data_IF_698266125330
#
_entry.id   IF_698266125330
#
_cell.length_a   1.000
_cell.length_b   1.000
_cell.length_c   1.000
_cell.angle_alpha   90.00
_cell.angle_beta   90.00
_cell.angle_gamma   90.00
#
_symmetry.space_group_name_H-M   'P 1'
#
loop_
_entity.id
_entity.type
_entity.pdbx_description
1 polymer ?
#
# COMPACT_ATOMS: atom_id res chain seq x y z
N UNK A 1 36.66 -87.29 52.28
CA UNK A 1 35.62 -86.47 52.58
C UNK A 1 35.83 -85.54 51.74
N UNK A 2 34.91 -84.97 50.69
CA UNK A 2 34.89 -83.95 49.86
C UNK A 2 33.81 -82.71 50.62
N UNK A 3 34.50 -81.60 50.96
CA UNK A 3 33.82 -80.53 51.58
C UNK A 3 33.63 -79.74 50.24
N UNK A 4 32.37 -79.06 50.26
CA UNK A 4 32.19 -77.83 49.51
C UNK A 4 31.85 -76.64 49.91
N UNK A 5 32.22 -75.56 49.53
CA UNK A 5 31.81 -74.01 50.47
C UNK A 5 30.88 -74.10 50.26
N UNK A 6 29.51 -73.30 51.26
CA UNK A 6 28.65 -72.84 51.20
C UNK A 6 28.67 -71.47 50.28
N UNK A 7 26.94 -71.53 49.41
CA UNK A 7 27.40 -70.18 48.29
C UNK A 7 27.37 -69.01 49.27
N UNK A 8 27.15 -68.69 50.34
CA UNK A 8 26.41 -67.82 51.50
C UNK A 8 27.82 -67.31 51.71
N UNK A 9 29.17 -67.88 52.04
CA UNK A 9 30.08 -67.76 52.05
C UNK A 9 30.45 -66.06 52.39
N UNK A 10 30.57 -65.24 51.16
CA UNK A 10 30.76 -63.74 51.33
C UNK A 10 29.36 -63.13 52.08
N UNK A 11 27.90 -63.98 52.43
CA UNK A 11 27.17 -63.13 53.60
C UNK A 11 27.42 -63.60 55.31
N UNK A 12 28.15 -64.61 55.45
CA UNK A 12 28.87 -64.96 56.91
C UNK A 12 28.67 -66.33 57.41
N UNK A 13 28.53 -66.85 55.96
CA UNK A 13 27.91 -68.54 56.22
C UNK A 13 29.74 -69.42 56.02
N UNK A 14 30.52 -69.50 56.95
CA UNK A 14 32.15 -69.76 57.11
C UNK A 14 32.05 -71.34 57.17
N UNK A 15 31.24 -71.87 57.03
CA UNK A 15 31.40 -73.42 57.06
C UNK A 15 31.74 -73.75 55.69
N UNK A 16 32.73 -74.95 55.79
CA UNK A 16 32.57 -76.08 54.70
C UNK A 16 32.37 -77.19 54.85
N UNK A 17 31.40 -77.55 53.84
CA UNK A 17 29.93 -78.47 54.59
C UNK A 17 30.43 -79.61 53.95
N UNK A 18 30.80 -81.12 54.32
CA UNK A 18 31.01 -82.44 53.73
C UNK A 18 29.15 -82.48 53.36
N UNK A 19 29.51 -83.17 51.61
CA UNK A 19 28.47 -83.11 51.02
C UNK A 19 27.30 -83.73 51.81
N UNK A 20 27.57 -85.27 52.30
CA UNK A 20 26.16 -85.59 53.39
C UNK A 20 25.23 -84.90 54.23
N UNK A 21 26.07 -84.08 54.77
CA UNK A 21 25.23 -83.03 55.82
C UNK A 21 24.81 -81.88 55.36
N UNK A 22 24.96 -81.68 54.17
CA UNK A 22 24.30 -80.49 53.42
C UNK A 22 23.42 -80.04 54.27
N UNK A 23 22.05 -80.87 53.90
CA UNK A 23 20.60 -81.05 54.42
C UNK A 23 20.59 -80.26 55.73
N UNK A 24 21.34 -81.02 56.72
CA UNK A 24 21.43 -80.36 58.45
C UNK A 24 21.86 -78.96 58.18
N UNK A 25 23.26 -78.64 57.33
CA UNK A 25 23.74 -77.54 57.11
C UNK A 25 22.41 -75.79 56.87
N UNK A 26 21.75 -76.61 56.22
CA UNK A 26 20.84 -75.57 55.77
C UNK A 26 19.88 -74.99 56.69
N UNK A 27 19.76 -75.84 57.80
CA UNK A 27 18.81 -75.84 58.94
C UNK A 27 19.39 -74.82 59.86
N UNK A 28 21.32 -74.76 60.03
CA UNK A 28 21.65 -74.30 60.91
C UNK A 28 21.62 -72.96 60.82
N UNK A 29 21.32 -72.18 62.19
CA UNK A 29 21.43 -71.02 62.52
C UNK A 29 22.34 -69.92 61.77
N UNK A 30 23.64 -70.15 62.08
CA UNK A 30 24.08 -69.79 60.56
C UNK A 30 24.30 -69.53 59.00
N UNK A 31 23.81 -70.40 58.57
CA UNK A 31 23.18 -70.61 57.47
C UNK A 31 22.03 -69.60 57.12
N UNK A 32 21.23 -69.79 58.13
CA UNK A 32 20.12 -69.05 58.25
C UNK A 32 19.91 -67.69 58.57
N UNK A 33 20.74 -67.36 58.98
CA UNK A 33 21.67 -65.84 59.56
C UNK A 33 22.19 -65.18 58.17
N UNK A 34 23.29 -66.18 57.85
CA UNK A 34 22.98 -65.65 56.43
C UNK A 34 22.43 -65.41 54.81
N UNK A 35 21.24 -65.93 55.52
CA UNK A 35 20.19 -66.00 54.08
C UNK A 35 19.89 -64.74 54.30
N UNK A 36 19.22 -64.41 56.08
CA UNK A 36 18.70 -62.91 55.60
C UNK A 36 19.31 -61.55 55.81
N UNK A 37 21.18 -62.02 56.19
CA UNK A 37 21.94 -60.86 55.74
C UNK A 37 21.69 -60.96 54.34
N UNK A 38 21.72 -61.90 53.49
CA UNK A 38 22.04 -61.43 51.97
C UNK A 38 20.54 -61.28 51.43
N UNK A 39 19.19 -61.80 52.07
CA UNK A 39 18.25 -60.71 51.53
C UNK A 39 17.74 -59.23 51.61
N UNK A 40 18.40 -58.74 53.00
CA UNK A 40 18.77 -57.57 53.68
C UNK A 40 19.48 -56.51 53.54
N UNK A 41 20.96 -57.20 52.11
CA UNK A 41 21.63 -56.63 51.16
C UNK A 41 20.87 -56.51 50.02
N UNK A 42 20.23 -57.14 49.80
CA UNK A 42 19.54 -56.79 48.53
C UNK A 42 18.75 -56.35 48.75
N UNK A 43 17.49 -56.12 49.07
CA UNK A 43 16.49 -55.65 49.73
C UNK A 43 17.08 -53.58 49.55
N UNK A 44 18.26 -53.48 50.59
CA UNK A 44 18.53 -52.36 50.72
C UNK A 44 19.32 -51.61 49.34
N UNK A 45 19.90 -52.37 48.62
CA UNK A 45 20.24 -52.32 46.64
C UNK A 45 19.42 -51.88 46.09
N UNK A 46 18.62 -52.46 46.25
CA UNK A 46 17.59 -52.26 45.14
C UNK A 46 16.93 -51.08 45.58
N UNK A 47 16.39 -50.82 47.29
CA UNK A 47 15.93 -49.64 47.59
C UNK A 47 16.84 -48.29 47.18
N UNK A 48 18.01 -48.52 47.16
CA UNK A 48 18.41 -47.30 46.91
C UNK A 48 18.69 -47.24 45.84
N UNK A 49 18.87 -48.32 44.62
CA UNK A 49 19.06 -47.87 42.94
C UNK A 49 18.31 -47.37 42.66
N UNK A 50 16.48 -47.66 42.72
CA UNK A 50 15.44 -47.34 42.60
C UNK A 50 15.37 -45.80 43.17
N UNK A 51 15.52 -45.58 44.49
CA UNK A 51 15.48 -44.36 45.17
C UNK A 51 16.05 -43.25 44.35
N UNK A 52 17.41 -43.52 44.07
CA UNK A 52 18.55 -42.57 42.94
C UNK A 52 18.44 -42.47 41.95
N UNK A 53 17.76 -43.52 40.39
CA UNK A 53 17.46 -43.38 39.56
C UNK A 53 15.83 -42.26 39.49
N UNK A 54 15.19 -42.56 40.52
CA UNK A 54 13.88 -41.67 40.46
C UNK A 54 13.98 -40.50 41.34
N UNK A 55 14.97 -40.03 41.81
CA UNK A 55 15.36 -38.87 42.32
C UNK A 55 16.03 -37.89 41.15
N UNK A 56 16.91 -38.69 39.91
CA UNK A 56 17.32 -37.80 39.18
C UNK A 56 16.42 -37.68 37.68
N UNK A 57 15.48 -38.34 37.87
CA UNK A 57 14.28 -38.16 36.60
C UNK A 57 13.44 -37.32 37.09
N UNK A 58 13.31 -37.15 38.42
CA UNK A 58 12.57 -35.69 38.93
C UNK A 58 13.19 -34.22 38.57
N UNK A 59 14.67 -34.69 39.35
CA UNK A 59 15.97 -33.37 38.77
C UNK A 59 15.54 -33.05 37.49
N UNK A 60 15.80 -33.85 36.30
CA UNK A 60 15.65 -33.72 34.78
C UNK A 60 14.36 -33.11 34.27
N UNK A 61 13.30 -33.77 35.48
CA UNK A 61 12.13 -32.89 34.63
C UNK A 61 11.65 -31.85 35.42
N UNK A 62 12.38 -31.57 36.83
CA UNK A 62 12.41 -30.53 37.15
C UNK A 62 12.94 -29.06 36.17
N UNK A 63 14.16 -29.54 35.86
CA UNK A 63 14.73 -28.90 35.08
C UNK A 63 14.21 -28.48 33.15
N UNK A 64 13.11 -29.35 32.66
CA UNK A 64 12.80 -29.25 31.45
C UNK A 64 11.44 -28.26 31.87
N UNK A 65 10.88 -28.65 33.26
CA UNK A 65 9.95 -27.77 33.54
C UNK A 65 9.98 -25.97 33.44
N UNK A 66 11.50 -25.86 34.27
CA UNK A 66 12.21 -24.71 33.80
C UNK A 66 12.22 -23.87 32.85
N UNK A 67 13.45 -24.66 32.40
CA UNK A 67 13.81 -24.37 30.15
C UNK A 67 11.83 -24.00 29.59
N UNK A 68 11.01 -25.11 29.55
CA UNK A 68 9.88 -24.47 29.49
C UNK A 68 9.31 -23.56 29.49
N UNK A 69 8.84 -23.47 30.97
CA UNK A 69 8.48 -21.82 31.88
C UNK A 69 9.37 -20.71 30.87
N UNK A 70 10.22 -20.37 31.26
CA UNK A 70 11.00 -19.42 30.64
C UNK A 70 10.98 -19.46 29.20
N UNK A 71 10.80 -20.36 27.95
CA UNK A 71 9.89 -20.50 27.18
C UNK A 71 8.99 -19.57 26.83
N UNK A 72 7.86 -20.16 27.50
CA UNK A 72 6.38 -19.78 28.10
C UNK A 72 6.45 -18.25 28.31
N UNK A 73 7.70 -17.68 28.61
CA UNK A 73 7.51 -16.20 29.16
C UNK A 73 8.01 -15.43 27.54
N UNK A 74 9.34 -15.83 26.97
CA UNK A 74 9.18 -14.98 26.11
C UNK A 74 8.41 -15.22 24.96
N UNK A 75 7.96 -16.31 24.68
CA UNK A 75 6.53 -16.69 23.89
C UNK A 75 5.61 -15.20 24.09
N UNK A 76 5.39 -14.86 25.31
CA UNK A 76 4.12 -14.20 25.86
C UNK A 76 4.79 -12.40 25.66
N UNK A 77 6.13 -12.19 25.83
CA UNK A 77 6.93 -11.41 25.83
C UNK A 77 6.75 -10.93 23.83
N UNK A 78 7.06 -11.56 23.11
CA UNK A 78 6.56 -11.43 22.07
C UNK A 78 5.56 -11.64 21.24
N UNK A 79 4.38 -12.13 21.92
CA UNK A 79 2.77 -11.91 21.45
C UNK A 79 2.59 -10.78 22.12
N UNK A 80 2.98 -10.21 23.54
CA UNK A 80 2.89 -8.62 23.63
C UNK A 80 3.54 -7.63 22.61
N UNK A 81 4.53 -7.91 22.25
CA UNK A 81 5.74 -6.63 21.36
C UNK A 81 4.57 -6.63 19.98
N UNK A 82 4.20 -8.27 19.23
CA UNK A 82 4.00 -7.91 17.62
C UNK A 82 2.37 -7.58 17.68
N UNK A 83 1.36 -7.67 19.20
CA UNK A 83 -0.12 -7.04 19.61
C UNK A 83 0.45 -5.15 19.10
N UNK A 84 1.36 -5.09 20.42
CA UNK A 84 1.73 -3.70 19.65
C UNK A 84 1.59 -3.09 18.60
N UNK A 85 2.88 -3.75 18.01
CA UNK A 85 3.00 -3.59 16.10
C UNK A 85 2.12 -3.74 15.04
N UNK A 86 1.07 -4.31 15.70
CA UNK A 86 -0.19 -4.70 14.82
C UNK A 86 -0.93 -3.48 15.17
N UNK A 87 -1.16 -2.80 16.54
CA UNK A 87 -1.73 -1.83 16.70
C UNK A 87 -1.24 -0.56 16.33
N UNK A 88 0.31 -0.38 16.23
CA UNK A 88 0.63 0.81 15.91
C UNK A 88 0.19 0.73 13.92
N UNK A 89 0.64 -0.48 13.16
CA UNK A 89 0.12 -0.25 11.69
C UNK A 89 -1.11 0.00 11.34
N UNK A 90 -2.22 -0.59 12.34
CA UNK A 90 -3.43 0.04 12.18
C UNK A 90 -4.09 1.43 12.26
N UNK A 91 -3.14 2.32 13.86
CA UNK A 91 -3.00 3.47 13.78
C UNK A 91 -2.74 4.17 12.66
N UNK A 92 -1.30 3.52 11.75
CA UNK A 92 -0.97 3.86 10.60
C UNK A 92 -1.64 4.15 9.38
N UNK A 93 -2.66 2.80 9.20
CA UNK A 93 -3.25 2.92 7.99
C UNK A 93 -4.59 3.50 7.79
N UNK A 94 -5.13 3.94 9.22
CA UNK A 94 -5.88 5.32 8.88
C UNK A 94 -5.92 6.38 8.18
N UNK A 95 -4.88 6.72 8.28
CA UNK A 95 -4.43 7.94 7.82
C UNK A 95 -4.05 7.91 6.12
N UNK A 96 -3.55 7.01 6.36
CA UNK A 96 -2.99 6.38 4.59
C UNK A 96 -4.30 6.65 4.00
N UNK A 97 -5.55 5.65 4.53
CA UNK A 97 -6.63 5.62 3.82
C UNK A 97 -6.94 6.79 3.22
N UNK A 98 -7.25 7.85 4.82
CA UNK A 98 -7.67 9.07 4.49
C UNK A 98 -7.31 9.62 3.14
N UNK A 99 -5.95 10.21 3.16
CA UNK A 99 -5.07 10.51 2.36
C UNK A 99 -5.10 9.93 0.38
N UNK A 100 -5.20 9.09 0.70
CA UNK A 100 -5.46 8.17 -0.62
C UNK A 100 -7.04 8.60 -0.75
N UNK A 101 -7.88 9.09 -0.23
CA UNK A 101 -9.42 8.94 -0.44
C UNK A 101 -9.47 10.79 -0.76
N UNK A 102 -8.67 11.88 -0.39
CA UNK A 102 -8.63 13.17 -0.86
C UNK A 102 -8.11 13.22 -1.57
N UNK A 103 -7.13 12.43 -2.09
CA UNK A 103 -6.07 12.69 -3.37
C UNK A 103 -7.29 11.98 -4.80
N UNK A 104 -7.73 11.19 -4.29
CA UNK A 104 -9.06 10.77 -5.29
C UNK A 104 -9.90 11.64 -5.73
N UNK A 105 -10.20 12.45 -4.48
CA UNK A 105 -11.27 13.65 -4.83
C UNK A 105 -10.25 14.32 -5.46
N UNK A 106 -9.37 14.84 -5.39
CA UNK A 106 -8.81 16.01 -6.06
C UNK A 106 -8.19 15.78 -7.23
N UNK A 107 -8.08 14.22 -7.77
CA UNK A 107 -7.73 13.81 -8.79
C UNK A 107 -9.46 14.26 -9.54
N UNK A 108 -9.87 13.58 -9.13
CA UNK A 108 -11.80 14.24 -9.26
C UNK A 108 -11.60 15.46 -10.23
N UNK A 109 -11.83 16.42 -9.03
CA UNK A 109 -11.32 17.97 -9.93
C UNK A 109 -10.90 18.20 -10.45
N UNK A 110 -9.57 17.78 -10.77
CA UNK A 110 -8.74 18.19 -11.79
C UNK A 110 -8.75 17.46 -13.01
N UNK A 111 -9.70 16.58 -13.02
CA UNK A 111 -10.13 15.95 -14.14
C UNK A 111 -11.36 16.59 -14.80
N UNK A 112 -12.18 17.08 -14.14
CA UNK A 112 -13.31 18.35 -14.05
C UNK A 112 -13.06 19.44 -14.91
N UNK A 113 -11.92 20.11 -14.13
CA UNK A 113 -11.33 20.89 -14.52
C UNK A 113 -10.30 20.97 -16.31
N UNK A 114 -10.01 19.80 -16.18
CA UNK A 114 -9.69 19.60 -17.69
C UNK A 114 -10.45 19.69 -18.56
N UNK A 115 -11.54 19.06 -18.22
CA UNK A 115 -12.64 18.87 -19.10
C UNK A 115 -13.21 20.58 -19.45
N UNK A 116 -13.31 20.64 -18.41
CA UNK A 116 -13.51 22.47 -19.04
C UNK A 116 -12.61 23.33 -19.62
N UNK A 117 -11.45 23.26 -19.05
CA UNK A 117 -10.43 23.92 -20.27
C UNK A 117 -10.60 22.92 -21.51
N UNK A 118 -10.70 21.84 -21.65
CA UNK A 118 -10.61 21.00 -22.90
C UNK A 118 -11.89 22.12 -24.08
N UNK A 119 -13.04 22.09 -23.51
CA UNK A 119 -14.25 22.53 -24.02
C UNK A 119 -14.08 24.00 -24.25
N UNK A 120 -13.75 25.08 -23.21
CA UNK A 120 -13.09 26.66 -23.57
C UNK A 120 -11.65 26.76 -24.84
N UNK A 121 -10.99 25.88 -24.95
CA UNK A 121 -9.95 25.61 -25.91
C UNK A 121 -10.70 25.06 -27.41
N UNK A 122 -11.65 24.26 -27.39
CA UNK A 122 -12.60 23.79 -28.39
C UNK A 122 -13.41 24.93 -28.84
N UNK A 123 -13.77 26.04 -28.01
CA UNK A 123 -14.56 27.09 -28.38
C UNK A 123 -13.30 28.20 -28.82
N UNK A 124 -12.52 28.64 -28.16
CA UNK A 124 -11.75 29.71 -28.98
C UNK A 124 -10.81 28.82 -30.01
N UNK A 125 -10.65 27.88 -30.26
CA UNK A 125 -10.48 27.14 -31.78
C UNK A 125 -11.49 27.69 -32.53
N UNK A 126 -12.78 27.47 -32.61
CA UNK A 126 -13.95 27.67 -33.93
C UNK A 126 -13.94 29.14 -33.72
N UNK A 127 -13.76 29.96 -32.76
CA UNK A 127 -13.70 31.47 -32.78
C UNK A 127 -12.61 32.05 -33.89
N UNK A 128 -11.52 31.34 -33.03
CA UNK A 128 -10.32 31.92 -34.36
C UNK A 128 -10.18 30.92 -35.73
N UNK A 129 -11.01 29.88 -36.03
CA UNK A 129 -11.13 29.70 -37.31
C UNK A 129 -12.18 30.41 -38.23
N UNK A 130 -13.49 30.74 -37.35
CA UNK A 130 -14.15 31.72 -37.82
C UNK A 130 -13.63 33.25 -38.26
N UNK A 131 -12.73 33.65 -36.84
CA UNK A 131 -12.23 34.72 -37.28
C UNK A 131 -11.59 34.66 -38.04
N UNK A 132 -10.04 34.19 -39.17
CA UNK A 132 -9.72 33.41 -39.91
C UNK A 132 -10.56 33.98 -41.29
N UNK A 133 -11.58 33.12 -41.10
CA UNK A 133 -12.50 33.24 -42.32
C UNK A 133 -13.15 34.37 -42.89
N UNK A 134 -13.36 35.30 -41.56
CA UNK A 134 -13.89 36.57 -42.34
C UNK A 134 -12.98 37.46 -42.34
N UNK A 135 -11.73 37.58 -42.10
CA UNK A 135 -10.35 38.29 -42.75
C UNK A 135 -9.96 38.02 -44.08
N UNK A 136 -10.29 36.32 -44.45
CA UNK A 136 -10.25 35.72 -45.70
C UNK A 136 -11.48 36.22 -46.59
N UNK A 137 -12.62 36.46 -46.36
CA UNK A 137 -13.71 37.08 -46.96
C UNK A 137 -12.96 38.78 -47.15
N UNK A 138 -12.90 39.24 -45.69
CA UNK A 138 -12.70 40.57 -46.26
C UNK A 138 -11.53 41.05 -47.50
N UNK A 139 -10.58 39.97 -46.88
CA UNK A 139 -9.00 40.41 -47.89
C UNK A 139 -9.43 39.59 -49.67
N UNK A 140 -11.19 38.60 -49.88
CA UNK A 140 -11.54 38.97 -51.02
C UNK A 140 -11.98 39.75 -51.56
N UNK A 141 -12.67 40.37 -51.22
CA UNK A 141 -13.79 41.39 -51.47
C UNK A 141 -12.75 42.57 -51.29
N UNK A 142 -11.37 42.85 -50.84
CA UNK A 142 -10.67 43.92 -51.05
C UNK A 142 -10.03 43.33 -52.81
N UNK A 143 -9.35 42.49 -52.92
CA UNK A 143 -8.71 42.08 -54.20
C UNK A 143 -10.01 41.66 -55.54
N UNK A 144 -10.81 41.98 -54.99
CA UNK A 144 -12.08 41.64 -56.46
C UNK A 144 -12.09 43.00 -56.81
N UNK A 145 -11.41 44.08 -56.20
CA UNK A 145 -11.82 45.62 -56.74
C UNK A 145 -13.24 45.71 -56.54
N UNK A 146 -14.30 45.27 -55.94
CA UNK A 146 -15.49 45.34 -55.15
C UNK A 146 -15.47 46.34 -54.78
N UNK A 147 -14.47 46.68 -53.35
CA UNK A 147 -14.29 47.98 -52.23
C UNK A 147 -13.97 49.04 -53.24
N UNK A 148 -12.81 48.66 -54.46
CA UNK A 148 -12.36 49.80 -55.26
C UNK A 148 -13.63 50.33 -56.25
N UNK A 149 -14.24 49.81 -56.88
CA UNK A 149 -15.19 49.75 -57.53
C UNK A 149 -16.68 50.72 -56.61
N UNK A 150 -17.13 50.24 -55.30
CA UNK A 150 -17.29 51.17 -54.62
C UNK A 150 -17.45 52.40 -54.44
N UNK A 151 -15.60 52.36 -54.40
CA UNK A 151 -15.47 53.58 -53.90
C UNK A 151 -15.23 54.91 -55.02
N UNK A 152 -15.08 54.23 -56.28
CA UNK A 152 -14.57 54.71 -57.42
C UNK A 152 -15.76 54.71 -58.19
N UNK A 153 -16.81 54.33 -57.73
CA UNK A 153 -18.33 54.56 -58.36
C UNK A 153 -19.57 56.03 -57.67
N UNK A 154 -19.10 56.14 -55.77
CA UNK A 154 -19.40 56.84 -55.41
C UNK A 154 -18.39 58.14 -55.91
N UNK A 155 -17.57 58.07 -56.00
CA UNK A 155 -16.64 59.38 -55.85
C UNK A 155 -17.12 59.76 -57.35
N UNK A 156 -17.24 59.17 -58.05
CA UNK A 156 -17.84 59.50 -59.54
C UNK A 156 -19.31 59.98 -59.64
N UNK A 157 -19.98 59.23 -59.01
CA UNK A 157 -21.69 60.11 -58.47
C UNK A 157 -21.36 61.56 -58.09
N UNK A 158 -20.43 62.04 -57.08
CA UNK A 158 -20.00 63.21 -56.15
C UNK A 158 -19.47 63.65 -57.27
N UNK A 159 -18.47 63.22 -58.21
CA UNK A 159 -17.65 64.53 -59.21
C UNK A 159 -18.85 64.53 -60.28
N UNK A 160 -20.15 64.03 -60.39
CA UNK A 160 -21.13 64.32 -61.46
C UNK A 160 -22.02 65.17 -60.34
N UNK A 161 -22.38 65.15 -59.34
CA UNK A 161 -23.43 66.02 -58.27
C UNK A 161 -22.44 67.27 -58.36
N UNK A 162 -21.50 67.48 -58.08
CA UNK A 162 -20.54 68.76 -57.79
C UNK A 162 -20.15 69.47 -59.10
N UNK A 163 -20.39 69.26 -60.50
CA UNK A 163 -20.34 69.83 -61.71
C UNK A 163 -21.60 70.07 -62.13
N UNK A 164 -22.73 68.90 -61.66
CA UNK A 164 -24.15 69.23 -62.47
C UNK A 164 -24.56 70.29 -61.54
N UNK A 165 -24.84 70.41 -60.47
CA UNK A 165 -24.71 71.74 -59.45
C UNK A 165 -24.47 73.05 -59.68
N UNK A 166 -23.27 73.43 -60.35
CA UNK A 166 -22.47 74.70 -60.58
C UNK A 166 -23.08 74.77 -62.35
N UNK A 167 -23.45 73.99 -62.63
CA UNK A 167 -23.58 74.31 -64.43
C UNK A 167 -25.01 74.40 -64.43
N UNK A 168 -25.92 73.84 -63.60
CA UNK A 168 -27.21 74.34 -63.64
C UNK A 168 -27.71 75.85 -63.25
N UNK A 169 -27.18 76.05 -62.01
CA UNK A 169 -26.91 77.37 -61.72
C UNK A 169 -26.34 78.35 -62.73
N UNK A 170 -25.35 78.12 -63.39
CA UNK A 170 -24.65 79.12 -64.00
C UNK A 170 -25.41 79.39 -64.85
N UNK A 171 -26.25 77.92 -66.04
CA UNK A 171 -27.06 77.92 -67.13
C UNK A 171 -28.79 78.92 -66.60
N UNK A 172 -29.13 78.34 -65.29
CA UNK A 172 -30.39 79.61 -65.06
C UNK A 172 -29.83 81.14 -65.27
N UNK A 173 -28.52 81.27 -64.73
CA UNK A 173 -28.30 82.46 -64.44
C UNK A 173 -28.31 82.91 -65.83
N UNK A 174 -27.33 82.85 -66.79
CA UNK A 174 -27.44 83.17 -67.87
C UNK A 174 -28.92 83.20 -68.69
N UNK A 175 -29.55 82.48 -68.65
CA UNK A 175 -30.94 82.14 -69.38
C UNK A 175 -31.65 83.96 -68.29
N UNK A 176 -31.84 83.76 -67.11
CA UNK A 176 -32.26 84.91 -66.69
C UNK A 176 -31.78 86.15 -67.08
N UNK A 177 -30.56 86.28 -67.54
CA UNK A 177 -29.61 87.54 -68.16
C UNK A 177 -29.84 87.55 -69.60
N UNK A 178 -30.04 86.71 -70.10
CA UNK A 178 -30.98 86.81 -71.62
C UNK A 178 -32.08 87.58 -71.42
N UNK A 179 -33.08 86.79 -70.57
CA UNK A 179 -34.47 87.39 -70.49
C UNK A 179 -34.73 88.53 -70.35
N UNK A 180 -33.47 89.60 -69.39
CA UNK A 180 -33.55 90.94 -69.03
C UNK A 180 -33.33 91.58 -69.79
N UNK A 181 -32.23 91.30 -71.34
CA UNK A 181 -31.74 91.83 -72.01
C UNK A 181 -33.16 91.97 -72.93
N UNK A 182 -33.85 91.32 -73.46
CA UNK A 182 -34.88 91.48 -74.31
C UNK A 182 -36.24 92.04 -73.85
N UNK A 183 -36.17 92.11 -72.37
CA UNK A 183 -37.82 93.38 -71.47
C UNK A 183 -36.98 94.89 -72.03
N UNK A 184 -35.99 95.26 -71.66
CA UNK A 184 -35.75 96.49 -71.42
C UNK A 184 -34.89 96.85 -73.11
N UNK A 185 -34.75 96.67 -74.29
CA UNK A 185 -34.42 97.16 -75.46
C UNK A 185 -35.56 96.83 -76.42
N UNK A 186 -36.86 97.08 -75.88
CA UNK A 186 -38.42 97.36 -76.78
C UNK A 186 -39.00 98.15 -75.92
#
# INVERSE_FOLDING_TARGET
MTTVPCALKDYGCSHSVVRVEMAEHYLSKEHQDAVINAACALSSKNHQNNNGDTIARFEEIYEKIDIAAGEIQMLQGDACRLNAELLHVQGSLKPVIRDVSSLKLSIEEQNAFLDAMKSKQEILTQDLASLTQKVEDMQYISYDGTIVWKITNVAEKMGKALFTIPLIFIRNVILLEKTWETIFDN
#
